data_IF_678550801380
#
_entry.id   IF_678550801380
#
_cell.length_a   1.000
_cell.length_b   1.000
_cell.length_c   1.000
_cell.angle_alpha   90.00
_cell.angle_beta   90.00
_cell.angle_gamma   90.00
#
_symmetry.space_group_name_H-M   'P 1'
#
loop_
_entity.id
_entity.type
_entity.pdbx_description
1 polymer ?
#
# COMPACT_ATOMS: atom_id res chain seq x y z
N UNK A 1 9.13 25.74 1.59
CA UNK A 1 8.22 26.41 1.85
C UNK A 1 7.45 24.98 3.40
N UNK A 2 7.20 25.98 4.33
CA UNK A 2 7.02 25.74 5.37
C UNK A 2 6.25 24.84 6.03
N UNK A 3 6.58 23.17 6.29
CA UNK A 3 6.21 21.87 6.77
C UNK A 3 4.95 22.08 8.37
N UNK A 4 4.90 23.06 8.65
CA UNK A 4 4.33 23.24 10.10
C UNK A 4 2.92 23.41 9.94
N UNK A 5 2.02 23.24 9.14
CA UNK A 5 0.85 23.44 9.40
C UNK A 5 -0.17 22.43 9.25
N UNK A 6 0.36 21.39 8.89
CA UNK A 6 -0.07 20.12 8.54
C UNK A 6 -0.16 19.41 10.00
N UNK A 7 0.91 18.92 10.72
CA UNK A 7 1.31 18.49 12.10
C UNK A 7 0.33 18.47 13.09
N UNK A 8 -0.26 19.76 13.15
CA UNK A 8 -1.15 20.14 13.71
C UNK A 8 -2.47 20.09 13.86
N UNK A 9 -2.80 19.58 12.36
CA UNK A 9 -4.24 19.41 11.79
C UNK A 9 -4.47 17.97 12.17
N UNK A 10 -3.46 17.06 12.53
CA UNK A 10 -3.35 15.35 13.40
C UNK A 10 -3.70 15.05 14.61
N UNK A 11 -2.86 16.43 15.05
CA UNK A 11 -2.90 16.56 16.80
C UNK A 11 -4.08 17.12 17.38
N UNK A 12 -4.64 18.09 16.31
CA UNK A 12 -6.29 18.54 16.96
C UNK A 12 -7.01 17.29 16.74
N UNK A 13 -7.22 16.78 15.45
CA UNK A 13 -7.97 15.36 15.06
C UNK A 13 -7.76 14.69 16.18
N UNK A 14 -6.84 14.50 16.43
CA UNK A 14 -6.36 13.05 17.75
C UNK A 14 -7.26 13.47 19.28
N UNK A 15 -6.84 14.75 19.41
CA UNK A 15 -7.42 14.93 20.81
C UNK A 15 -8.92 15.30 20.55
N UNK A 16 -9.76 16.29 19.54
CA UNK A 16 -11.04 15.66 19.45
C UNK A 16 -11.77 14.44 19.42
N UNK A 17 -11.12 13.57 18.63
CA UNK A 17 -11.86 11.96 18.24
C UNK A 17 -10.96 11.02 19.95
N UNK A 18 -10.40 11.30 20.45
CA UNK A 18 -10.09 10.93 21.70
C UNK A 18 -10.85 11.11 22.75
N UNK A 19 -11.27 12.51 22.94
CA UNK A 19 -12.41 13.01 23.81
C UNK A 19 -13.95 12.46 23.44
N UNK A 20 -14.28 12.68 22.10
CA UNK A 20 -15.63 12.60 21.38
C UNK A 20 -15.61 10.97 21.74
N UNK A 21 -14.79 10.20 21.30
CA UNK A 21 -14.78 8.57 20.83
C UNK A 21 -14.36 7.68 21.90
N UNK A 22 -13.16 8.15 22.49
CA UNK A 22 -12.37 7.42 23.36
C UNK A 22 -12.53 7.93 24.95
N UNK A 23 -13.38 9.07 25.05
CA UNK A 23 -13.80 9.27 26.79
C UNK A 23 -12.55 9.85 27.04
N UNK A 24 -11.54 10.44 26.18
CA UNK A 24 -10.32 11.22 26.75
C UNK A 24 -9.13 10.43 27.03
N UNK A 25 -8.97 9.03 27.14
CA UNK A 25 -8.42 8.21 28.06
C UNK A 25 -6.97 7.21 27.24
N UNK A 26 -7.03 7.78 26.07
CA UNK A 26 -5.52 7.53 25.24
C UNK A 26 -4.59 8.71 25.10
N UNK A 27 -3.13 7.93 25.61
CA UNK A 27 -2.10 8.88 25.98
C UNK A 27 -1.87 9.23 23.86
N UNK A 28 -1.38 10.53 24.00
CA UNK A 28 -1.08 10.97 23.12
C UNK A 28 0.38 10.00 22.08
N UNK A 29 0.04 9.65 21.01
CA UNK A 29 1.26 9.24 20.59
C UNK A 29 2.05 9.77 19.70
N UNK A 30 3.10 9.24 19.04
CA UNK A 30 3.73 9.78 18.40
C UNK A 30 2.79 10.17 16.85
N UNK A 31 2.45 11.25 16.41
CA UNK A 31 1.75 11.53 15.43
C UNK A 31 2.48 12.14 14.15
N UNK A 32 2.45 11.33 13.06
CA UNK A 32 3.38 12.03 11.84
C UNK A 32 2.56 11.81 10.49
N UNK A 33 2.50 12.42 9.74
CA UNK A 33 2.43 12.74 7.95
C UNK A 33 3.18 11.10 7.52
N UNK A 34 2.53 10.63 6.51
CA UNK A 34 3.46 9.57 5.70
C UNK A 34 3.18 9.71 4.28
N UNK A 35 4.63 9.02 3.33
CA UNK A 35 4.10 9.19 2.27
C UNK A 35 3.80 7.57 1.71
N UNK A 36 3.03 6.63 2.29
CA UNK A 36 2.92 5.69 1.93
C UNK A 36 1.71 5.22 0.93
N UNK A 37 2.51 4.25 0.39
CA UNK A 37 1.35 3.91 -0.94
C UNK A 37 0.47 2.79 -0.72
N UNK A 38 0.76 2.02 0.19
CA UNK A 38 0.30 0.78 -0.08
C UNK A 38 -0.63 0.76 0.81
N UNK A 39 -0.55 1.51 1.80
CA UNK A 39 -1.76 1.91 3.26
C UNK A 39 -1.99 3.10 3.35
N UNK A 40 -3.21 3.80 3.85
CA UNK A 40 -3.71 4.63 4.33
C UNK A 40 -2.89 5.56 5.70
N UNK A 41 -3.08 4.56 6.62
CA UNK A 41 -2.72 4.72 7.77
C UNK A 41 -2.09 3.50 8.61
N UNK A 42 -1.04 4.12 9.91
CA UNK A 42 -0.25 2.75 10.30
C UNK A 42 -0.34 3.26 12.03
N UNK A 43 -0.90 2.23 13.00
CA UNK A 43 -0.66 2.09 14.04
C UNK A 43 0.57 1.25 14.44
N UNK A 44 1.74 1.83 14.90
CA UNK A 44 2.93 1.01 15.64
C UNK A 44 3.19 1.03 16.93
N UNK A 45 3.86 0.16 17.25
CA UNK A 45 4.38 0.25 19.50
C UNK A 45 5.56 -0.74 18.96
N UNK A 46 6.31 -0.65 20.11
CA UNK A 46 6.87 -1.78 20.22
C UNK A 46 7.12 -2.41 21.19
N UNK A 47 7.17 -3.47 21.72
CA UNK A 47 7.03 -5.06 22.45
C UNK A 47 7.94 -4.84 23.29
N UNK A 48 7.85 -5.34 24.63
CA UNK A 48 8.90 -6.04 25.89
C UNK A 48 8.61 -6.73 26.14
N UNK A 49 8.58 -8.46 26.16
CA UNK A 49 8.30 -9.61 26.66
C UNK A 49 8.97 -9.50 28.17
N UNK A 50 8.19 -9.97 29.69
CA UNK A 50 8.79 -9.69 30.99
C UNK A 50 7.94 -10.51 31.78
N UNK A 51 9.03 -11.85 32.19
CA UNK A 51 8.26 -12.39 33.24
C UNK A 51 6.60 -12.72 32.79
N UNK A 52 7.00 -13.72 31.16
CA UNK A 52 5.31 -13.78 30.88
C UNK A 52 4.29 -12.69 30.22
N UNK A 53 4.80 -11.51 30.88
CA UNK A 53 3.56 -10.52 30.59
C UNK A 53 4.25 -9.51 29.29
N UNK A 54 3.37 -9.36 28.51
CA UNK A 54 3.96 -8.59 27.23
C UNK A 54 3.48 -7.20 27.12
N UNK A 55 4.07 -5.68 27.24
CA UNK A 55 4.07 -4.84 27.10
C UNK A 55 4.69 -3.86 25.79
N UNK A 56 3.39 -3.28 25.87
CA UNK A 56 3.34 -2.27 24.90
C UNK A 56 4.14 -1.05 25.07
N UNK A 57 4.71 -0.20 24.03
CA UNK A 57 5.44 1.15 24.32
C UNK A 57 6.02 1.63 23.06
N UNK A 58 6.55 3.32 23.26
CA UNK A 58 6.47 3.96 22.20
C UNK A 58 5.49 3.65 20.90
N UNK A 59 4.32 4.25 21.20
CA UNK A 59 3.06 4.03 20.42
C UNK A 59 3.56 5.56 18.83
N UNK A 60 3.19 4.89 17.83
CA UNK A 60 2.92 6.10 16.44
C UNK A 60 1.89 5.61 16.44
N UNK A 61 1.29 6.72 15.36
CA UNK A 61 -0.28 6.91 14.48
C UNK A 61 0.82 8.05 13.54
N UNK A 62 0.42 7.26 12.12
CA UNK A 62 0.62 7.99 10.59
C UNK A 62 -0.46 7.50 9.79
N UNK A 63 -0.48 8.82 8.89
CA UNK A 63 -1.28 8.64 8.00
C UNK A 63 -0.43 9.31 6.96
N UNK A 64 -1.15 8.62 5.78
CA UNK A 64 -0.30 8.65 4.47
C UNK A 64 -1.35 10.23 3.96
N UNK A 65 -0.20 11.28 3.56
CA UNK A 65 -0.31 12.34 2.69
C UNK A 65 -0.08 11.80 1.28
N UNK A 66 0.25 10.71 0.56
CA UNK A 66 -0.07 10.43 -1.08
C UNK A 66 -0.88 10.77 -1.40
N UNK A 67 -2.17 10.76 -0.97
CA UNK A 67 -3.29 10.13 -1.78
C UNK A 67 -4.62 11.74 -1.66
N UNK A 68 -5.23 12.07 -2.15
CA UNK A 68 -5.94 13.17 -2.42
C UNK A 68 -6.99 12.30 -1.47
N UNK A 69 -7.10 12.63 -0.61
CA UNK A 69 -8.60 12.79 0.65
C UNK A 69 -9.34 13.82 1.15
N UNK A 70 -10.27 13.54 1.34
CA UNK A 70 -11.14 14.71 2.21
C UNK A 70 -10.39 14.31 3.46
N UNK A 71 -11.04 15.80 4.52
CA UNK A 71 -10.66 15.70 5.43
C UNK A 71 -11.39 14.83 6.73
N UNK A 72 -12.77 14.29 5.86
CA UNK A 72 -13.59 13.26 6.41
C UNK A 72 -12.67 12.19 6.82
N UNK A 73 -12.69 11.22 5.29
CA UNK A 73 -11.43 10.30 4.70
C UNK A 73 -10.33 10.33 5.86
N UNK A 74 -9.44 11.46 6.13
CA UNK A 74 -8.21 11.58 6.92
C UNK A 74 -8.83 11.09 8.01
N UNK A 75 -10.03 11.86 8.91
CA UNK A 75 -10.39 11.39 10.01
C UNK A 75 -10.91 10.02 10.51
N UNK A 76 -11.52 9.22 9.19
CA UNK A 76 -11.73 7.83 9.50
C UNK A 76 -10.56 6.80 9.29
N UNK A 77 -9.70 7.71 8.73
CA UNK A 77 -8.16 6.61 9.19
C UNK A 77 -7.23 6.98 10.19
N UNK A 78 -7.76 7.96 10.61
CA UNK A 78 -6.44 8.25 11.99
C UNK A 78 -7.97 7.74 13.17
N UNK A 79 -9.28 7.94 13.17
CA UNK A 79 -10.20 6.80 13.91
C UNK A 79 -9.64 5.21 13.64
N UNK A 80 -9.38 4.96 12.72
CA UNK A 80 -9.20 3.39 12.12
C UNK A 80 -7.66 3.00 13.32
N UNK A 81 -6.66 3.96 12.73
CA UNK A 81 -5.39 3.53 13.79
C UNK A 81 -5.80 4.00 15.56
N UNK A 82 -6.48 4.48 16.01
CA UNK A 82 -6.96 4.99 17.59
C UNK A 82 -7.63 3.48 17.84
N UNK A 83 -8.43 2.77 16.79
CA UNK A 83 -8.76 1.37 17.30
C UNK A 83 -7.85 0.88 17.59
N UNK A 84 -7.03 0.09 16.81
CA UNK A 84 -5.56 -0.10 16.64
C UNK A 84 -5.21 -0.17 18.42
N UNK A 85 -4.68 1.19 18.26
CA UNK A 85 -4.11 1.88 19.39
C UNK A 85 -4.42 1.44 20.80
N UNK A 86 -6.46 1.74 20.78
CA UNK A 86 -6.77 1.49 21.96
C UNK A 86 -6.62 -0.03 22.38
N UNK A 87 -6.93 -0.94 21.44
CA UNK A 87 -6.79 -2.25 21.55
C UNK A 87 -5.15 -2.71 22.47
N UNK A 88 -4.38 -2.46 21.77
CA UNK A 88 -2.61 -2.25 22.02
C UNK A 88 -2.55 -1.85 23.25
N UNK A 89 -2.78 -0.73 23.69
CA UNK A 89 -2.53 0.16 24.67
C UNK A 89 -3.75 -0.66 25.95
N UNK A 90 -4.83 -0.58 25.96
CA UNK A 90 -5.82 -1.83 26.82
C UNK A 90 -5.48 -3.21 27.22
N UNK A 91 -4.60 -3.53 26.50
CA UNK A 91 -4.11 -5.00 26.35
C UNK A 91 -5.19 -5.76 26.51
N UNK A 92 -6.66 -5.78 25.26
CA UNK A 92 -7.50 -6.18 24.78
C UNK A 92 -7.16 -6.69 23.75
N UNK A 93 -7.48 -8.49 24.33
CA UNK A 93 -6.97 -9.83 22.84
C UNK A 93 -7.91 -9.56 22.05
N UNK A 94 -7.54 -9.17 20.74
CA UNK A 94 -8.39 -9.65 19.53
C UNK A 94 -8.29 -10.91 19.19
N UNK A 95 -9.07 -11.65 17.93
CA UNK A 95 -9.45 -12.80 17.41
C UNK A 95 -8.07 -12.17 16.23
N UNK A 96 -8.17 -11.20 15.50
CA UNK A 96 -6.85 -10.99 14.21
C UNK A 96 -6.77 -9.91 14.37
N UNK A 97 -5.83 -8.91 13.88
CA UNK A 97 -5.63 -7.68 13.35
C UNK A 97 -6.67 -6.95 13.08
N UNK A 98 -7.85 -7.34 12.20
CA UNK A 98 -9.51 -6.69 12.63
C UNK A 98 -10.52 -7.77 13.20
N UNK A 99 -10.27 -8.57 14.28
CA UNK A 99 -10.97 -9.26 15.01
C UNK A 99 -12.23 -8.84 14.87
N UNK A 100 -12.74 -9.28 15.72
CA UNK A 100 -13.88 -9.51 16.55
C UNK A 100 -14.33 -8.04 17.62
N UNK A 101 -12.85 -8.06 18.20
CA UNK A 101 -12.72 -6.54 19.00
C UNK A 101 -12.88 -5.26 18.31
N UNK A 102 -11.90 -5.17 17.42
CA UNK A 102 -12.17 -4.12 15.84
C UNK A 102 -13.15 -3.54 15.38
N UNK A 103 -13.78 -4.87 15.25
CA UNK A 103 -14.98 -4.71 14.42
C UNK A 103 -15.96 -4.21 15.15
N UNK A 104 -16.61 -4.88 16.49
CA UNK A 104 -17.31 -4.56 17.32
C UNK A 104 -17.11 -2.57 17.72
N UNK A 105 -16.30 -2.05 17.60
CA UNK A 105 -15.48 -0.84 18.05
C UNK A 105 -15.88 -0.15 16.64
N UNK A 106 -15.18 -0.52 15.60
CA UNK A 106 -15.76 0.33 14.46
C UNK A 106 -17.32 0.21 13.73
N UNK A 107 -18.02 -1.01 14.00
CA UNK A 107 -19.30 -0.42 13.57
C UNK A 107 -19.93 0.08 14.95
N UNK A 108 -19.59 0.36 16.31
CA UNK A 108 -20.35 1.17 17.13
C UNK A 108 -20.20 2.66 16.66
N UNK A 109 -18.68 2.74 16.68
CA UNK A 109 -18.22 4.41 16.46
C UNK A 109 -18.83 4.94 14.99
N UNK A 110 -19.02 3.80 14.08
CA UNK A 110 -19.87 4.04 12.56
C UNK A 110 -21.23 4.38 13.41
N UNK A 111 -21.85 3.35 13.20
CA UNK A 111 -23.22 4.07 14.02
C UNK A 111 -23.81 5.27 14.85
N UNK A 112 -22.62 5.28 15.72
CA UNK A 112 -23.19 6.23 17.02
C UNK A 112 -22.90 7.56 16.06
N UNK A 113 -21.62 7.90 15.54
CA UNK A 113 -20.91 8.81 15.15
C UNK A 113 -21.16 9.51 13.38
N UNK A 114 -21.90 8.43 12.82
CA UNK A 114 -22.12 9.00 11.31
C UNK A 114 -20.56 8.86 10.82
N UNK A 115 -19.87 8.04 11.08
CA UNK A 115 -18.17 7.60 10.53
C UNK A 115 -18.69 6.39 9.57
N UNK A 116 -17.90 6.72 8.55
CA UNK A 116 -17.32 5.44 7.55
C UNK A 116 -16.01 4.47 7.56
N UNK A 117 -15.81 4.03 8.35
CA UNK A 117 -14.41 3.27 8.66
C UNK A 117 -14.36 1.91 8.85
N UNK A 118 -13.31 1.60 7.01
CA UNK A 118 -13.22 0.24 6.74
C UNK A 118 -12.49 -0.97 7.68
N UNK A 119 -12.56 -1.99 7.16
CA UNK A 119 -11.23 -2.58 7.58
C UNK A 119 -9.73 -2.46 6.16
N UNK A 120 -10.15 -2.37 5.08
CA UNK A 120 -9.34 -2.04 3.93
C UNK A 120 -9.94 -1.42 2.95
N UNK A 121 -9.44 -0.49 2.64
CA UNK A 121 -8.98 0.69 1.79
C UNK A 121 -8.20 -0.18 0.01
N UNK A 122 -9.15 0.05 -0.97
CA UNK A 122 -7.87 -0.17 -2.62
C UNK A 122 -7.55 0.67 -2.90
N UNK A 123 -6.58 0.76 -2.13
CA UNK A 123 -5.16 2.23 -2.75
C UNK A 123 -4.90 2.50 -3.88
N UNK A 124 -5.34 1.36 -5.09
CA UNK A 124 -5.62 1.76 -6.70
C UNK A 124 -6.55 2.54 -6.96
N UNK A 125 -7.61 2.46 -6.53
CA UNK A 125 -8.90 3.40 -7.04
C UNK A 125 -8.36 4.71 -6.29
N UNK A 126 -7.64 5.14 -5.55
CA UNK A 126 -7.30 6.44 -5.19
C UNK A 126 -6.46 7.53 -5.88
N UNK A 127 -6.68 8.54 -6.03
CA UNK A 127 -5.99 9.67 -6.82
C UNK A 127 -4.83 10.17 -5.66
N UNK A 128 -3.38 9.89 -6.34
CA UNK A 128 -2.19 10.45 -5.79
C UNK A 128 -2.86 12.44 -5.88
N UNK A 129 -2.31 12.45 -4.46
CA UNK A 129 -2.23 14.16 -4.69
C UNK A 129 -1.14 15.20 -5.34
N UNK A 130 -0.46 14.26 -6.46
CA UNK A 130 0.67 14.91 -6.85
C UNK A 130 0.77 13.91 -8.08
N UNK A 131 0.30 14.79 -9.09
CA UNK A 131 0.40 13.52 -10.24
C UNK A 131 1.48 13.18 -10.49
N UNK A 132 1.43 11.27 -10.77
CA UNK A 132 2.68 10.64 -11.08
C UNK A 132 3.59 10.84 -12.48
N UNK A 133 4.59 11.38 -12.18
CA UNK A 133 5.34 11.20 -13.40
C UNK A 133 5.80 10.32 -14.11
N UNK A 134 5.80 10.30 -15.60
CA UNK A 134 5.66 9.37 -16.98
C UNK A 134 6.69 8.70 -16.33
N UNK A 135 6.65 7.27 -15.88
CA UNK A 135 7.96 6.40 -15.64
C UNK A 135 8.04 5.29 -16.50
N UNK A 136 9.58 5.48 -17.11
CA UNK A 136 9.84 4.52 -18.00
C UNK A 136 9.95 3.12 -16.98
N UNK A 137 9.36 2.26 -18.08
CA UNK A 137 8.81 0.88 -17.59
C UNK A 137 10.13 -0.03 -18.39
N UNK A 138 10.98 -0.66 -17.93
CA UNK A 138 11.45 -1.83 -18.66
C UNK A 138 10.72 -3.18 -18.96
N UNK A 139 10.28 -3.43 -20.35
CA UNK A 139 9.15 -4.59 -20.13
C UNK A 139 9.98 -5.86 -21.32
N UNK A 140 9.79 -7.23 -19.98
CA UNK A 140 10.20 -8.55 -21.22
C UNK A 140 8.77 -8.96 -21.63
N UNK A 141 8.68 -9.21 -22.52
CA UNK A 141 7.91 -9.88 -23.38
C UNK A 141 8.39 -11.14 -24.33
N UNK A 142 7.56 -12.20 -23.35
CA UNK A 142 7.47 -13.09 -24.08
C UNK A 142 6.90 -14.52 -24.72
N UNK A 143 7.12 -15.09 -25.37
CA UNK A 143 6.56 -16.40 -25.97
C UNK A 143 6.99 -17.37 -25.78
N UNK A 144 6.19 -18.29 -25.37
CA UNK A 144 6.42 -19.85 -25.13
C UNK A 144 5.94 -20.82 -26.22
N UNK A 145 6.34 -21.95 -26.33
CA UNK A 145 6.07 -23.16 -27.69
C UNK A 145 4.78 -23.97 -27.15
N UNK A 146 4.15 -23.61 -26.17
CA UNK A 146 3.02 -23.83 -25.50
C UNK A 146 1.74 -23.26 -25.84
N UNK A 147 2.37 -21.87 -26.51
CA UNK A 147 1.68 -20.66 -27.07
C UNK A 147 0.90 -19.82 -26.15
N UNK A 148 1.95 -19.89 -24.70
CA UNK A 148 1.13 -18.51 -23.86
C UNK A 148 2.31 -17.54 -24.04
N UNK A 149 1.99 -16.68 -23.83
CA UNK A 149 2.26 -15.21 -23.64
C UNK A 149 2.58 -14.27 -22.22
N UNK A 150 3.75 -13.53 -22.44
CA UNK A 150 3.84 -13.18 -20.97
C UNK A 150 4.61 -11.70 -21.06
N UNK A 151 4.18 -10.77 -20.21
CA UNK A 151 4.46 -9.29 -20.35
C UNK A 151 4.74 -8.92 -19.05
N UNK A 152 6.06 -8.78 -18.55
CA UNK A 152 6.81 -8.36 -17.36
C UNK A 152 7.33 -6.66 -16.98
N UNK A 153 7.02 -6.44 -16.01
CA UNK A 153 8.13 -5.01 -15.76
C UNK A 153 9.34 -5.71 -14.88
N UNK A 154 9.93 -5.26 -15.61
CA UNK A 154 11.30 -5.62 -14.67
C UNK A 154 12.37 -4.05 -14.35
N UNK A 155 12.57 -4.98 -13.16
CA UNK A 155 13.74 -3.83 -12.38
C UNK A 155 14.99 -3.96 -13.58
N UNK A 156 15.16 -2.77 -14.30
CA UNK A 156 16.54 -2.64 -14.80
C UNK A 156 17.82 -3.32 -14.26
N UNK A 157 18.10 -3.16 -13.41
CA UNK A 157 19.50 -3.86 -12.52
C UNK A 157 19.46 -5.43 -12.84
N UNK A 158 18.51 -5.76 -13.12
CA UNK A 158 18.01 -7.52 -13.02
C UNK A 158 18.33 -8.15 -14.49
N UNK A 159 17.93 -7.00 -15.19
CA UNK A 159 18.02 -7.06 -17.05
C UNK A 159 18.61 -8.50 -17.64
N UNK A 160 20.15 -7.99 -16.85
CA UNK A 160 21.27 -8.83 -17.57
C UNK A 160 21.25 -9.97 -17.13
N UNK A 161 20.90 -10.27 -15.87
CA UNK A 161 21.08 -11.81 -14.91
C UNK A 161 19.57 -12.58 -15.87
N UNK A 162 18.51 -11.58 -16.17
CA UNK A 162 17.60 -12.69 -16.57
C UNK A 162 17.51 -13.23 -18.01
N UNK A 163 18.60 -12.12 -18.72
CA UNK A 163 18.87 -12.13 -20.06
C UNK A 163 19.60 -13.76 -19.92
N UNK A 164 20.79 -13.64 -18.92
CA UNK A 164 21.48 -15.48 -18.89
C UNK A 164 20.24 -16.62 -18.72
N UNK A 165 19.28 -16.55 -18.02
CA UNK A 165 18.54 -16.95 -17.69
C UNK A 165 17.66 -17.68 -19.13
N UNK A 166 17.14 -16.80 -19.65
CA UNK A 166 15.94 -16.58 -20.96
C UNK A 166 16.90 -17.58 -21.94
N UNK A 167 18.16 -17.15 -22.10
CA UNK A 167 19.10 -17.92 -23.15
C UNK A 167 19.21 -19.45 -22.90
N UNK A 168 18.95 -20.23 -21.53
CA UNK A 168 19.18 -21.59 -21.47
C UNK A 168 18.28 -22.11 -21.70
N UNK A 169 17.13 -21.16 -21.69
CA UNK A 169 15.36 -22.01 -21.53
C UNK A 169 15.23 -22.50 -23.16
N UNK A 170 15.05 -23.87 -23.26
CA UNK A 170 14.34 -23.96 -24.60
C UNK A 170 12.89 -23.77 -25.02
N UNK A 171 11.73 -23.73 -23.87
CA UNK A 171 10.56 -23.77 -23.68
C UNK A 171 10.67 -22.61 -24.39
N UNK A 172 11.02 -21.07 -24.86
CA UNK A 172 10.88 -19.76 -25.05
C UNK A 172 11.51 -19.91 -26.89
N UNK A 173 9.88 -19.82 -27.37
CA UNK A 173 9.83 -19.29 -28.95
C UNK A 173 10.28 -18.16 -29.03
N UNK A 174 10.32 -17.29 -28.33
CA UNK A 174 10.92 -15.42 -28.33
C UNK A 174 10.56 -14.74 -27.25
N UNK A 175 11.73 -13.97 -27.50
CA UNK A 175 12.23 -12.92 -26.07
C UNK A 175 12.23 -11.96 -26.56
N UNK A 176 11.78 -10.30 -26.27
CA UNK A 176 12.42 -9.22 -26.01
C UNK A 176 12.22 -8.35 -25.53
N UNK A 177 12.85 -7.50 -24.98
CA UNK A 177 13.21 -6.41 -24.18
C UNK A 177 12.61 -4.95 -25.34
N UNK A 178 11.44 -4.24 -24.53
CA UNK A 178 11.29 -2.93 -24.56
C UNK A 178 11.04 -2.01 -23.59
N UNK A 179 11.04 -0.74 -23.59
CA UNK A 179 10.45 0.23 -22.85
C UNK A 179 9.23 0.82 -23.44
N UNK A 180 8.87 1.59 -22.34
CA UNK A 180 7.37 1.73 -22.10
C UNK A 180 7.14 2.72 -21.14
N UNK A 181 5.76 3.82 -21.45
CA UNK A 181 5.37 4.78 -20.52
C UNK A 181 4.03 4.82 -20.46
N UNK A 182 3.21 3.55 -20.98
CA UNK A 182 2.69 3.27 -21.28
C UNK A 182 1.42 3.27 -19.76
N UNK A 183 -0.02 3.30 -19.38
CA UNK A 183 -0.36 3.23 -17.96
C UNK A 183 -0.86 1.78 -17.56
N UNK A 184 -0.66 0.58 -18.84
CA UNK A 184 -0.78 -1.00 -18.48
C UNK A 184 0.15 -1.12 -17.69
N UNK A 185 1.22 -0.81 -18.04
CA UNK A 185 2.67 -1.37 -16.71
C UNK A 185 2.64 -0.63 -15.55
N UNK A 186 1.35 0.58 -15.45
CA UNK A 186 1.73 1.10 -13.67
C UNK A 186 1.35 0.32 -13.11
N UNK A 187 0.77 -0.74 -12.92
CA UNK A 187 -0.28 -1.75 -11.97
C UNK A 187 0.27 -2.83 -11.68
N UNK A 188 1.54 -3.16 -12.68
CA UNK A 188 2.54 -4.45 -12.39
C UNK A 188 2.95 -4.47 -11.93
N UNK A 189 3.80 -4.99 -10.37
CA UNK A 189 4.62 -5.53 -10.19
C UNK A 189 5.95 -5.65 -10.93
N UNK A 190 6.87 -4.75 -10.20
CA UNK A 190 8.34 -4.34 -11.15
C UNK A 190 9.22 -5.49 -10.47
N UNK A 191 9.21 -6.90 -11.59
CA UNK A 191 10.13 -8.22 -11.26
C UNK A 191 11.21 -8.08 -10.81
N UNK A 192 12.30 -8.52 -10.34
CA UNK A 192 13.65 -9.33 -9.98
C UNK A 192 13.94 -10.38 -10.33
N UNK A 193 13.08 -11.10 -10.80
CA UNK A 193 12.99 -12.76 -11.15
C UNK A 193 12.27 -13.22 -12.47
N UNK A 194 12.31 -14.18 -13.16
CA UNK A 194 11.34 -14.41 -13.87
C UNK A 194 10.00 -15.11 -13.92
N UNK A 195 9.25 -14.05 -13.72
CA UNK A 195 7.42 -13.75 -13.20
C UNK A 195 7.22 -12.68 -14.62
N UNK A 196 5.83 -13.10 -15.12
CA UNK A 196 4.93 -12.55 -15.82
C UNK A 196 3.71 -12.37 -15.82
N UNK A 197 3.15 -11.46 -16.18
CA UNK A 197 1.71 -11.85 -16.40
C UNK A 197 1.16 -12.50 -17.50
N UNK A 198 0.77 -13.26 -17.86
CA UNK A 198 0.22 -14.18 -18.66
C UNK A 198 -1.37 -13.33 -19.16
N UNK A 199 -0.60 -13.16 -20.73
CA UNK A 199 -1.83 -12.45 -21.56
C UNK A 199 -2.48 -12.76 -22.79
N UNK A 200 -3.30 -12.76 -23.57
CA UNK A 200 -3.96 -13.16 -24.74
C UNK A 200 -2.60 -13.03 -25.61
N UNK A 201 -3.18 -13.34 -26.54
CA UNK A 201 -1.98 -13.03 -27.85
C UNK A 201 -2.56 -11.96 -28.83
N UNK A 202 -3.39 -11.33 -28.32
CA UNK A 202 -3.83 -9.80 -29.22
C UNK A 202 -3.28 -9.16 -28.11
N UNK A 203 -4.04 -9.00 -26.62
CA UNK A 203 -2.99 -8.05 -25.43
C UNK A 203 -1.32 -7.93 -26.11
N UNK A 204 -0.74 -9.35 -26.14
CA UNK A 204 0.25 -9.50 -26.29
C UNK A 204 1.00 -8.33 -27.15
N UNK A 205 0.71 -8.66 -29.08
CA UNK A 205 0.95 -8.01 -29.99
C UNK A 205 0.50 -6.40 -29.83
N UNK A 206 -0.59 -6.25 -29.48
CA UNK A 206 -1.15 -4.87 -29.43
C UNK A 206 -0.02 -4.13 -28.27
N UNK A 207 0.17 -4.39 -27.39
CA UNK A 207 1.61 -4.04 -26.93
C UNK A 207 3.06 -3.67 -26.81
N UNK A 208 3.36 -5.04 -27.45
CA UNK A 208 4.69 -4.87 -28.65
C UNK A 208 4.94 -3.61 -29.68
N UNK A 209 3.77 -3.46 -30.21
CA UNK A 209 3.51 -2.79 -31.51
C UNK A 209 3.62 -1.17 -30.55
N UNK A 210 2.96 -1.04 -29.44
CA UNK A 210 3.35 -0.04 -28.65
C UNK A 210 4.32 0.43 -28.17
N UNK A 211 5.27 -0.22 -27.53
CA UNK A 211 6.62 0.17 -27.06
C UNK A 211 7.93 0.29 -27.79
N UNK A 212 8.03 0.59 -27.23
CA UNK A 212 9.93 1.10 -28.09
C UNK A 212 11.15 -0.48 -27.86
N UNK A 213 11.11 -1.18 -28.76
CA UNK A 213 12.07 -2.57 -28.68
C UNK A 213 13.21 -2.07 -28.34
N UNK A 214 14.45 -2.44 -27.19
CA UNK A 214 15.58 -2.24 -27.03
C UNK A 214 16.16 -3.35 -27.79
N UNK A 215 17.48 -2.34 -28.50
CA UNK A 215 18.39 -3.47 -28.68
C UNK A 215 19.20 -4.38 -27.91
#
# INVERSE_FOLDING_TARGET
MNTTPIVDCLRQAFDYYNALIFGGKLPVPKLKWSYAKTRLGQMACKRKMSLGRTTYYDYCISVSNYYQLTKEEIDDVLIHEMIHYTIAYTGLKDTAPHGIVFRGMMDKINRTFGRHITISVRTRNLQPRIAQQSKNFLILALEMKDGKYFLSSVNPSFARKLSLSLARMHEIVHYAWYQSQDEYFHNMPCVRSLRGKQVSKEVYTTMIEKMKRLK
#
